data_IF_532506888850
#
_entry.id   IF_532506888850
#
_cell.length_a   1.000
_cell.length_b   1.000
_cell.length_c   1.000
_cell.angle_alpha   90.00
_cell.angle_beta   90.00
_cell.angle_gamma   90.00
#
_symmetry.space_group_name_H-M   'P 1'
#
loop_
_entity.id
_entity.type
_entity.pdbx_description
1 polymer ?
#
# COMPACT_ATOMS: atom_id res chain seq x y z
N UNK A 1 -0.64 -10.18 -47.77
CA UNK A 1 -0.96 -9.07 -47.08
C UNK A 1 -0.07 -7.85 -47.59
N UNK A 2 -1.27 -6.74 -48.06
CA UNK A 2 -0.18 -5.71 -48.68
C UNK A 2 -0.09 -4.74 -47.80
N UNK A 3 0.98 -4.02 -48.21
CA UNK A 3 1.53 -3.32 -47.41
C UNK A 3 0.67 -2.30 -46.40
N UNK A 4 -0.01 -1.56 -46.65
CA UNK A 4 -0.94 -1.13 -45.43
C UNK A 4 -1.58 -1.84 -44.43
N UNK A 5 -1.56 -3.11 -44.91
CA UNK A 5 -2.16 -4.20 -43.87
C UNK A 5 -1.21 -4.51 -42.96
N UNK A 6 -0.24 -4.54 -43.56
CA UNK A 6 1.19 -4.84 -42.69
C UNK A 6 1.40 -3.51 -41.69
N UNK A 7 1.97 -2.32 -42.05
CA UNK A 7 1.94 -1.23 -40.74
C UNK A 7 0.50 -1.03 -39.86
N UNK A 8 -0.61 -1.27 -40.56
CA UNK A 8 -1.90 -1.97 -38.94
C UNK A 8 -1.44 -2.77 -38.33
N UNK A 9 -0.75 -4.10 -38.49
CA UNK A 9 -0.28 -4.77 -38.05
C UNK A 9 0.67 -4.50 -36.86
N UNK A 10 1.75 -3.96 -37.35
CA UNK A 10 2.71 -3.68 -36.46
C UNK A 10 2.38 -2.56 -35.99
N UNK A 11 1.55 -1.39 -36.10
CA UNK A 11 1.36 -0.62 -35.21
C UNK A 11 0.52 -0.94 -34.25
N UNK A 12 -0.79 -2.20 -34.76
CA UNK A 12 -1.30 -3.16 -33.33
C UNK A 12 -0.33 -3.99 -32.40
N UNK A 13 0.75 -4.66 -32.85
CA UNK A 13 1.66 -4.88 -32.24
C UNK A 13 2.70 -4.28 -31.24
N UNK A 14 2.84 -2.86 -31.76
CA UNK A 14 3.65 -1.97 -30.76
C UNK A 14 2.94 -1.10 -29.36
N UNK A 15 1.50 -1.34 -29.77
CA UNK A 15 0.96 -1.45 -28.58
C UNK A 15 0.24 -2.39 -27.56
N UNK A 16 1.00 -3.53 -27.81
CA UNK A 16 0.78 -4.49 -26.98
C UNK A 16 1.78 -4.75 -25.55
N UNK A 17 2.38 -3.42 -25.41
CA UNK A 17 3.57 -4.06 -24.52
C UNK A 17 3.46 -3.14 -23.07
N UNK A 18 1.77 -3.05 -22.77
CA UNK A 18 0.76 -2.30 -21.61
C UNK A 18 0.78 -3.25 -20.94
N UNK A 19 0.80 -4.62 -21.02
CA UNK A 19 0.84 -5.41 -19.91
C UNK A 19 1.43 -5.76 -18.97
N UNK A 20 1.32 -4.54 -18.44
CA UNK A 20 2.68 -4.42 -17.53
C UNK A 20 2.03 -4.41 -15.93
N UNK A 21 2.84 -5.96 -15.73
CA UNK A 21 2.25 -6.32 -14.13
C UNK A 21 2.90 -5.44 -13.27
N UNK A 22 1.88 -5.24 -12.56
CA UNK A 22 1.60 -3.76 -11.70
C UNK A 22 0.66 -4.47 -10.32
N UNK A 23 0.45 -3.72 -8.91
CA UNK A 23 0.01 -4.06 -7.97
C UNK A 23 -0.13 -2.78 -7.61
N UNK A 24 -1.23 -2.09 -6.89
CA UNK A 24 -1.08 -0.78 -6.17
C UNK A 24 -1.16 -0.96 -4.61
N UNK A 25 -1.06 -0.59 -3.70
CA UNK A 25 -1.02 -0.46 -2.30
C UNK A 25 -1.29 1.18 -1.74
N UNK A 26 -2.20 0.84 -1.56
CA UNK A 26 -2.68 2.36 -0.88
C UNK A 26 -3.35 1.82 0.43
N UNK A 27 -2.75 3.29 1.28
CA UNK A 27 -2.85 3.25 2.72
C UNK A 27 -4.28 4.77 2.71
N UNK A 28 -4.72 4.30 3.11
CA UNK A 28 -6.00 5.79 3.79
C UNK A 28 -5.79 5.71 5.13
N UNK A 29 -5.60 7.03 5.90
CA UNK A 29 -5.40 7.16 7.01
C UNK A 29 -6.23 8.33 7.25
N UNK A 30 -7.80 8.66 8.00
CA UNK A 30 -8.76 10.01 7.89
C UNK A 30 -8.87 10.08 9.63
N UNK A 31 -8.20 11.23 9.89
CA UNK A 31 -8.26 11.36 11.50
C UNK A 31 -9.55 12.37 11.26
N UNK A 32 -9.23 12.32 12.74
CA UNK A 32 -10.61 13.34 13.18
C UNK A 32 -9.96 14.43 14.66
N UNK A 33 -10.44 15.60 14.45
CA UNK A 33 -9.69 16.66 15.64
C UNK A 33 -9.57 16.06 16.57
N UNK A 34 -10.63 15.09 17.35
CA UNK A 34 -10.02 14.31 18.90
C UNK A 34 -9.32 13.21 18.83
N UNK A 35 -8.45 12.90 17.39
CA UNK A 35 -7.36 12.13 17.73
C UNK A 35 -7.73 10.47 17.13
N UNK A 36 -9.08 10.51 17.30
CA UNK A 36 -9.82 9.12 16.75
C UNK A 36 -9.73 9.36 15.04
N UNK A 37 -10.29 7.92 14.27
CA UNK A 37 -9.90 8.06 12.85
C UNK A 37 -10.13 6.77 12.27
N UNK A 38 -9.86 6.38 11.30
CA UNK A 38 -10.43 5.04 10.47
C UNK A 38 -8.99 5.20 9.50
N UNK A 39 -9.21 3.89 9.59
CA UNK A 39 -7.71 3.43 8.40
C UNK A 39 -7.98 2.04 7.70
N UNK A 40 -8.33 2.66 6.13
CA UNK A 40 -8.42 1.40 4.98
C UNK A 40 -7.09 1.14 4.55
N UNK A 41 -6.56 -0.33 4.32
CA UNK A 41 -5.30 -0.40 3.49
C UNK A 41 -5.80 -1.74 2.32
N UNK A 42 -5.49 -1.22 0.79
CA UNK A 42 -6.07 -2.18 0.19
C UNK A 42 -4.85 -2.76 -0.77
N UNK A 43 -4.71 -3.44 -1.08
CA UNK A 43 -4.05 -4.52 -2.25
C UNK A 43 -4.72 -4.52 -3.53
N UNK A 44 -4.27 -3.73 -4.46
CA UNK A 44 -5.13 -3.86 -5.49
C UNK A 44 -3.87 -4.42 -6.85
N UNK A 45 -4.26 -5.46 -7.18
CA UNK A 45 -3.60 -6.52 -8.47
C UNK A 45 -4.51 -6.76 -9.20
N UNK A 46 -5.77 -5.89 -9.74
CA UNK A 46 -6.50 -5.84 -10.94
C UNK A 46 -6.09 -5.70 -12.02
N UNK A 47 -4.97 -4.88 -12.55
CA UNK A 47 -3.68 -4.51 -13.59
C UNK A 47 -3.57 -5.90 -14.13
N UNK A 48 -3.14 -6.59 -13.18
CA UNK A 48 -2.70 -7.86 -13.22
C UNK A 48 -2.98 -9.08 -13.66
N UNK A 49 -4.34 -9.01 -13.27
CA UNK A 49 -5.46 -10.12 -13.08
C UNK A 49 -5.52 -11.01 -13.88
N UNK A 50 -5.07 -10.74 -15.19
CA UNK A 50 -4.67 -12.22 -15.98
C UNK A 50 -3.02 -13.24 -15.39
N UNK A 51 -1.82 -12.31 -14.98
CA UNK A 51 -0.87 -12.69 -14.72
C UNK A 51 -1.41 -14.06 -13.29
N UNK A 52 -1.94 -12.58 -12.35
CA UNK A 52 -2.27 -13.28 -10.93
C UNK A 52 -2.91 -14.27 -11.65
N UNK A 53 -4.05 -14.33 -11.90
CA UNK A 53 -5.07 -16.10 -12.35
C UNK A 53 -4.00 -16.88 -12.91
N UNK A 54 -2.93 -17.05 -13.99
CA UNK A 54 -2.56 -18.15 -14.23
C UNK A 54 -1.22 -18.45 -13.14
N UNK A 55 -0.62 -17.66 -12.29
CA UNK A 55 0.09 -17.67 -11.29
C UNK A 55 -0.79 -18.65 -10.13
N UNK A 56 -2.56 -18.66 -9.96
CA UNK A 56 -2.65 -18.67 -9.09
C UNK A 56 -3.62 -20.79 -9.60
N UNK A 57 -2.90 -20.55 -10.00
CA UNK A 57 -3.08 -22.23 -10.92
C UNK A 57 -1.62 -22.77 -10.90
N UNK A 58 -0.67 -21.92 -10.34
CA UNK A 58 0.60 -22.81 -10.09
C UNK A 58 0.47 -23.47 -9.14
N UNK A 59 1.24 -24.98 -8.67
CA UNK A 59 1.51 -25.24 -7.38
C UNK A 59 2.75 -24.40 -6.59
N UNK A 60 3.75 -24.30 -7.38
CA UNK A 60 4.77 -23.15 -7.03
C UNK A 60 5.22 -22.62 -7.72
N UNK A 61 5.68 -21.18 -6.94
CA UNK A 61 7.09 -20.59 -8.23
C UNK A 61 7.90 -20.16 -6.92
N UNK A 62 9.45 -21.19 -7.83
CA UNK A 62 10.63 -20.67 -7.58
C UNK A 62 10.81 -21.83 -6.06
N UNK A 63 9.86 -22.46 -6.04
CA UNK A 63 9.97 -23.70 -4.79
C UNK A 63 9.51 -22.92 -3.45
N UNK A 64 8.54 -22.02 -3.93
CA UNK A 64 6.90 -21.26 -2.93
C UNK A 64 6.11 -21.38 -3.14
N UNK A 65 5.00 -22.59 -2.62
CA UNK A 65 3.54 -22.57 -2.73
C UNK A 65 3.09 -21.45 -3.04
N UNK A 66 2.28 -21.56 -3.97
CA UNK A 66 1.10 -20.81 -4.29
C UNK A 66 -0.03 -20.86 -3.27
N UNK A 67 -0.57 -19.61 -2.67
CA UNK A 67 -1.28 -19.85 -1.42
C UNK A 67 -3.10 -20.33 -2.38
N UNK A 68 -3.87 -21.24 -2.20
CA UNK A 68 -5.19 -21.33 -2.61
C UNK A 68 -5.79 -20.04 -1.97
N UNK A 69 -6.83 -20.42 -2.66
CA UNK A 69 -7.69 -18.60 -2.29
C UNK A 69 -8.57 -18.83 -0.67
N UNK A 70 -8.72 -20.23 -0.62
CA UNK A 70 -9.00 -20.33 0.88
C UNK A 70 -7.94 -19.86 1.73
N UNK A 71 -6.77 -20.74 1.82
CA UNK A 71 -5.55 -20.01 1.95
C UNK A 71 -5.24 -18.05 2.74
N UNK A 72 -5.61 -17.99 1.56
CA UNK A 72 -5.22 -15.88 1.37
C UNK A 72 -6.68 -16.13 2.64
N UNK A 73 -7.84 -16.09 2.46
CA UNK A 73 -8.78 -15.95 2.95
C UNK A 73 -9.04 -16.56 4.40
N UNK A 74 -8.43 -17.25 4.85
CA UNK A 74 -8.03 -17.79 5.88
C UNK A 74 -6.34 -17.11 6.66
N UNK A 75 -5.96 -16.70 5.96
CA UNK A 75 -5.23 -15.54 6.50
C UNK A 75 -5.78 -14.10 6.47
N UNK A 76 -6.33 -13.58 5.91
CA UNK A 76 -7.37 -12.60 6.00
C UNK A 76 -7.93 -12.28 6.90
N UNK A 77 -8.79 -13.37 7.57
CA UNK A 77 -9.51 -13.89 8.93
C UNK A 77 -9.06 -14.15 10.35
N UNK A 78 -7.36 -14.07 10.41
CA UNK A 78 -6.51 -14.54 11.18
C UNK A 78 -6.50 -12.69 11.58
N UNK A 79 -6.03 -11.89 10.37
CA UNK A 79 -5.64 -10.82 10.73
C UNK A 79 -6.80 -10.23 11.09
N UNK A 80 -7.87 -10.00 10.59
CA UNK A 80 -9.02 -9.34 11.31
C UNK A 80 -9.09 -10.07 12.75
N UNK A 81 -8.91 -11.18 13.08
CA UNK A 81 -9.45 -11.47 14.39
C UNK A 81 -8.13 -11.34 15.31
N UNK A 82 -6.94 -10.80 14.69
CA UNK A 82 -6.09 -10.01 15.45
C UNK A 82 -6.33 -8.57 15.81
N UNK A 83 -6.93 -7.69 14.93
CA UNK A 83 -7.13 -6.42 14.98
C UNK A 83 -8.61 -6.51 15.88
N UNK A 84 -9.00 -7.15 15.84
CA UNK A 84 -10.35 -7.07 16.71
C UNK A 84 -10.33 -7.63 18.37
N UNK A 85 -9.04 -8.04 18.34
CA UNK A 85 -8.43 -7.94 19.81
C UNK A 85 -6.91 -7.17 20.24
N UNK A 86 -6.96 -6.04 19.26
CA UNK A 86 -6.08 -5.11 19.71
C UNK A 86 -6.62 -3.66 20.46
N UNK A 87 -6.15 -3.21 21.21
CA UNK A 87 -6.16 -2.49 21.84
C UNK A 87 -6.59 -0.90 21.18
N UNK A 88 -7.65 -0.08 21.14
CA UNK A 88 -8.07 1.06 20.73
C UNK A 88 -8.64 0.62 19.26
N UNK A 89 -8.60 -0.80 18.64
CA UNK A 89 -9.29 -0.78 17.92
C UNK A 89 -10.71 -1.23 17.48
N UNK A 90 -11.67 -1.03 16.41
CA UNK A 90 -12.70 -0.81 16.29
C UNK A 90 -13.55 -1.19 14.99
N UNK A 91 -14.22 -1.58 14.53
CA UNK A 91 -14.93 -1.72 13.20
C UNK A 91 -14.54 -2.35 12.34
N UNK A 92 -13.59 -3.51 12.38
CA UNK A 92 -12.60 -4.07 11.84
C UNK A 92 -13.31 -4.65 10.88
N UNK A 93 -13.03 -4.31 9.03
CA UNK A 93 -13.74 -5.40 8.19
C UNK A 93 -12.39 -5.60 7.24
N UNK A 94 -12.83 -6.72 6.46
CA UNK A 94 -11.89 -6.98 5.10
C UNK A 94 -13.42 -7.33 3.79
N UNK A 95 -12.34 -7.38 2.99
CA UNK A 95 -12.91 -7.99 1.61
C UNK A 95 -11.91 -8.63 0.80
N UNK A 96 -12.45 -9.44 0.17
CA UNK A 96 -11.07 -10.07 -1.06
C UNK A 96 -12.49 -10.32 -2.05
N UNK A 97 -12.01 -9.81 -3.16
CA UNK A 97 -12.41 -9.65 -4.68
C UNK A 97 -11.37 -10.50 -5.14
N UNK A 98 -11.95 -12.02 -5.15
CA UNK A 98 -10.57 -12.77 -5.77
C UNK A 98 -11.22 -12.98 -7.51
N UNK A 99 -11.99 -12.30 -8.29
CA UNK A 99 -12.22 -11.56 -9.77
C UNK A 99 -11.79 -10.90 -10.10
N UNK A 100 -11.24 -9.82 -9.23
CA UNK A 100 -10.80 -8.68 -9.76
C UNK A 100 -9.50 -8.42 -8.85
N UNK A 101 -9.08 -9.73 -8.33
CA UNK A 101 -7.99 -10.02 -7.24
C UNK A 101 -7.33 -7.73 -6.33
N UNK A 102 -8.30 -7.79 -5.49
CA UNK A 102 -8.70 -6.58 -4.72
C UNK A 102 -8.86 -7.26 -3.18
N UNK A 103 -7.85 -6.90 -2.55
CA UNK A 103 -8.22 -6.93 -1.08
C UNK A 103 -7.91 -5.99 -0.51
N UNK A 104 -9.06 -5.55 1.09
CA UNK A 104 -9.02 -4.24 1.74
C UNK A 104 -9.08 -4.74 3.30
N UNK A 105 -8.33 -4.34 4.09
CA UNK A 105 -8.77 -4.38 5.73
C UNK A 105 -8.98 -3.11 5.75
N UNK A 106 -9.83 -2.51 6.51
CA UNK A 106 -10.31 -1.20 7.48
C UNK A 106 -10.64 -1.69 9.35
N UNK A 107 -9.82 -0.60 9.23
CA UNK A 107 -10.23 -0.24 11.30
C UNK A 107 -10.67 1.14 11.77
N UNK A 108 -11.34 1.54 12.42
CA UNK A 108 -11.81 2.66 13.55
C UNK A 108 -10.27 1.89 14.34
N UNK A 109 -9.79 3.74 14.88
CA UNK A 109 -8.23 3.42 16.09
C UNK A 109 -8.96 4.66 16.94
N UNK A 110 -9.08 4.41 18.15
CA UNK A 110 -8.95 5.54 19.35
C UNK A 110 -7.69 6.82 19.17
N UNK A 111 -6.00 5.87 18.99
CA UNK A 111 -5.30 6.92 18.77
C UNK A 111 -4.04 6.49 17.67
N UNK A 112 -3.87 7.34 17.23
CA UNK A 112 -2.46 7.43 16.11
C UNK A 112 -1.74 6.19 16.67
N UNK A 113 -1.50 6.01 18.17
CA UNK A 113 -0.48 5.05 18.44
C UNK A 113 -0.59 3.76 18.28
N UNK A 114 -2.10 3.39 18.69
CA UNK A 114 -2.79 1.87 18.14
C UNK A 114 -2.44 1.56 16.51
N UNK A 115 -2.43 2.41 15.52
CA UNK A 115 -1.61 1.92 14.03
C UNK A 115 -0.22 1.29 14.44
N UNK A 116 0.76 2.29 14.92
CA UNK A 116 2.24 1.81 15.59
C UNK A 116 2.39 0.42 16.38
N UNK A 117 1.52 0.27 17.18
CA UNK A 117 1.44 -0.64 18.13
C UNK A 117 1.19 -2.02 17.24
N UNK A 118 0.58 -2.22 16.96
CA UNK A 118 -0.67 -2.91 15.41
C UNK A 118 1.07 -3.28 14.47
N UNK A 119 1.41 -2.02 13.74
CA UNK A 119 2.58 -2.38 12.78
C UNK A 119 3.57 -3.21 13.51
N UNK A 120 4.44 -2.57 14.54
CA UNK A 120 5.29 -3.18 15.28
C UNK A 120 4.93 -4.57 15.74
N UNK A 121 3.77 -4.93 16.43
CA UNK A 121 3.71 -6.62 16.48
C UNK A 121 3.43 -7.50 15.32
N UNK A 122 2.58 -6.88 14.05
CA UNK A 122 2.98 -7.53 13.31
C UNK A 122 4.15 -7.80 12.40
N UNK A 123 5.18 -6.73 12.50
CA UNK A 123 6.40 -6.88 12.66
C UNK A 123 6.60 -7.89 13.12
N UNK A 124 6.70 -8.14 14.18
CA UNK A 124 7.71 -8.96 15.34
C UNK A 124 6.84 -10.27 14.82
N UNK A 125 5.99 -10.30 14.68
CA UNK A 125 5.06 -11.76 14.55
C UNK A 125 5.77 -12.40 12.83
N UNK A 126 5.65 -11.65 11.68
CA UNK A 126 6.68 -11.72 10.76
C UNK A 126 7.90 -12.08 11.17
N UNK A 127 8.63 -11.74 12.12
CA UNK A 127 10.02 -12.06 11.90
C UNK A 127 11.22 -10.83 11.68
N UNK A 128 10.09 -10.13 10.90
CA UNK A 128 10.61 -8.78 10.20
C UNK A 128 11.69 -7.58 11.36
N UNK A 129 12.65 -7.59 11.11
CA UNK A 129 13.85 -6.64 11.72
C UNK A 129 13.65 -5.43 11.27
N UNK A 130 12.94 -4.69 11.28
CA UNK A 130 12.28 -3.67 10.71
C UNK A 130 11.32 -2.85 11.61
N UNK A 131 11.19 -2.70 12.74
CA UNK A 131 10.04 -2.83 13.83
C UNK A 131 9.46 -0.91 14.08
N UNK A 132 10.87 0.08 13.47
CA UNK A 132 10.45 1.09 13.66
C UNK A 132 10.21 1.68 12.21
N UNK A 133 10.33 1.20 11.47
CA UNK A 133 10.42 1.93 9.97
C UNK A 133 9.38 3.00 9.79
N UNK A 134 7.93 2.84 10.28
CA UNK A 134 7.46 3.94 10.13
C UNK A 134 6.45 3.93 11.35
N UNK A 135 5.92 5.60 11.91
CA UNK A 135 5.45 5.99 12.88
C UNK A 135 4.71 7.29 12.24
N UNK A 136 3.48 7.09 13.31
CA UNK A 136 2.44 8.60 13.27
C UNK A 136 2.48 8.95 14.50
N UNK A 137 1.97 10.50 14.39
CA UNK A 137 1.68 11.22 15.70
C UNK A 137 0.88 12.19 15.35
N UNK A 138 0.31 12.44 16.25
CA UNK A 138 -0.96 13.25 16.06
C UNK A 138 -1.07 14.37 17.42
N UNK A 139 -0.46 15.35 17.54
CA UNK A 139 -0.29 16.69 18.22
C UNK A 139 -1.87 17.40 18.30
N UNK A 140 -2.59 17.11 19.12
CA UNK A 140 -3.98 17.76 19.11
C UNK A 140 -4.20 19.38 19.68
N UNK A 141 -2.87 19.76 20.25
CA UNK A 141 -2.72 21.53 20.53
C UNK A 141 -2.20 21.73 19.59
N UNK A 142 -1.28 21.47 18.80
CA UNK A 142 -0.76 22.42 17.86
C UNK A 142 -1.49 21.77 16.14
N UNK A 143 -2.40 20.86 16.21
CA UNK A 143 -3.10 20.61 15.33
C UNK A 143 -2.01 19.84 14.09
N UNK A 144 -1.28 19.25 14.25
CA UNK A 144 -0.09 18.82 13.75
C UNK A 144 -0.21 17.15 13.21
N UNK A 145 -0.60 16.13 11.94
CA UNK A 145 -0.16 15.00 12.18
C UNK A 145 1.26 15.11 11.51
N UNK A 146 2.30 13.92 12.00
CA UNK A 146 2.97 13.33 11.05
C UNK A 146 3.14 12.29 10.92
N UNK A 147 3.64 11.54 9.63
CA UNK A 147 4.53 10.44 9.78
C UNK A 147 6.22 10.61 9.59
N UNK A 148 6.82 9.98 10.17
CA UNK A 148 7.95 9.60 10.30
C UNK A 148 8.29 8.17 9.31
N UNK A 149 9.19 7.87 8.81
CA UNK A 149 9.38 7.15 7.67
C UNK A 149 11.24 6.62 7.38
N UNK A 150 11.53 5.34 7.76
CA UNK A 150 12.80 5.47 7.51
C UNK A 150 12.90 4.31 6.49
N UNK A 151 13.43 3.98 5.62
CA UNK A 151 13.55 3.08 4.53
C UNK A 151 14.33 1.41 5.78
N UNK A 152 13.69 0.72 4.84
CA UNK A 152 13.89 -0.64 5.23
C UNK A 152 15.32 -1.02 4.34
N UNK A 153 16.52 -1.07 5.54
CA UNK A 153 18.39 -1.34 4.50
C UNK A 153 17.89 -2.60 4.04
N UNK A 154 17.24 -3.71 4.54
CA UNK A 154 17.43 -4.96 3.45
C UNK A 154 16.78 -4.78 2.48
N UNK A 155 15.43 -4.06 2.15
CA UNK A 155 14.27 -3.85 0.73
C UNK A 155 15.06 -4.45 -0.25
N UNK A 156 16.14 -3.51 -0.47
CA UNK A 156 16.55 -3.23 -1.99
C UNK A 156 17.90 -4.87 -2.22
N UNK A 157 18.55 -5.34 -0.97
CA UNK A 157 19.19 -6.32 -1.10
C UNK A 157 17.89 -7.94 -1.69
N UNK A 158 16.88 -7.98 -0.54
CA UNK A 158 16.10 -8.81 -0.77
C UNK A 158 15.30 -8.87 -2.44
N UNK A 159 15.33 -8.01 -2.66
CA UNK A 159 14.42 -7.27 -3.99
C UNK A 159 15.66 -7.99 -5.26
N UNK A 160 16.69 -7.65 -4.70
CA UNK A 160 17.98 -7.75 -5.87
C UNK A 160 17.95 -9.61 -5.92
N UNK A 161 17.84 -10.48 -4.81
CA UNK A 161 17.61 -11.99 -4.91
C UNK A 161 16.94 -12.53 -5.90
N UNK A 162 15.54 -11.84 -5.99
CA UNK A 162 14.69 -11.96 -6.94
C UNK A 162 15.41 -11.92 -8.55
N UNK A 163 14.66 -13.24 -9.65
CA UNK A 163 15.17 -13.38 -10.75
C UNK A 163 14.29 -12.60 -11.58
N UNK A 164 15.01 -11.40 -12.77
CA UNK A 164 14.24 -10.78 -13.89
C UNK A 164 12.85 -10.98 -13.53
N UNK A 165 12.06 -11.87 -13.73
CA UNK A 165 10.79 -12.03 -14.49
C UNK A 165 10.18 -11.99 -12.86
N UNK A 166 10.08 -11.83 -12.00
CA UNK A 166 9.37 -11.68 -10.80
C UNK A 166 9.88 -9.96 -10.28
N UNK A 167 11.16 -9.53 -10.63
CA UNK A 167 11.56 -8.39 -10.36
C UNK A 167 10.68 -7.20 -11.56
N UNK A 168 10.06 -7.79 -12.28
CA UNK A 168 9.68 -6.90 -13.34
C UNK A 168 7.88 -6.91 -12.95
N UNK A 169 7.59 -7.31 -11.94
CA UNK A 169 6.16 -7.23 -11.19
C UNK A 169 5.95 -6.06 -10.37
N UNK A 170 7.47 -5.42 -9.90
CA UNK A 170 7.67 -4.18 -9.67
C UNK A 170 7.71 -3.04 -10.15
N UNK A 171 8.11 -2.84 -11.64
CA UNK A 171 7.91 -1.95 -12.85
C UNK A 171 7.12 -1.17 -12.86
N UNK A 172 5.61 -1.54 -12.79
CA UNK A 172 4.74 -0.73 -12.61
C UNK A 172 4.01 -0.67 -11.27
N UNK A 173 4.80 -0.95 -10.22
CA UNK A 173 3.82 -1.40 -8.87
C UNK A 173 3.79 0.23 -8.14
N UNK A 174 2.86 0.66 -7.62
CA UNK A 174 2.57 2.07 -6.65
C UNK A 174 2.44 1.65 -5.35
N UNK A 175 3.12 3.26 -4.65
CA UNK A 175 2.64 3.21 -3.24
C UNK A 175 1.52 4.12 -3.21
N UNK A 176 0.47 4.06 -3.00
CA UNK A 176 -0.91 5.38 -2.35
C UNK A 176 -0.49 6.01 -0.58
N UNK A 177 -0.37 6.60 -0.25
CA UNK A 177 -0.76 7.03 0.52
C UNK A 177 -1.99 8.20 0.94
N UNK A 178 -2.83 8.37 1.17
CA UNK A 178 -3.99 9.34 1.80
C UNK A 178 -4.11 9.73 2.82
N UNK A 179 -3.75 11.01 3.53
CA UNK A 179 -4.65 11.22 4.69
C UNK A 179 -5.84 12.29 4.66
N UNK A 180 -6.38 11.97 5.07
CA UNK A 180 -7.90 12.65 4.84
C UNK A 180 -7.91 13.42 6.46
N UNK A 181 -8.84 14.41 6.41
CA UNK A 181 -8.56 15.48 8.12
C UNK A 181 -10.23 16.35 8.11
N UNK A 182 -10.42 16.64 9.27
CA UNK A 182 -11.64 16.92 9.22
C UNK A 182 -11.57 18.81 9.05
N UNK A 183 -10.03 19.44 9.69
CA UNK A 183 -9.65 20.40 9.68
C UNK A 183 -9.20 20.71 8.43
N UNK A 184 -8.96 22.09 7.78
CA UNK A 184 -8.42 22.26 6.80
C UNK A 184 -6.91 22.00 6.68
N UNK A 185 -6.01 21.68 5.40
CA UNK A 185 -4.34 21.49 5.54
C UNK A 185 -4.33 22.86 5.56
N UNK A 186 -2.79 23.42 6.32
CA UNK A 186 -2.26 24.36 5.41
C UNK A 186 -1.39 24.23 5.16
N UNK A 187 -0.96 23.48 5.46
CA UNK A 187 0.92 22.90 4.76
C UNK A 187 1.31 21.91 5.01
N UNK A 188 2.00 21.31 4.28
CA UNK A 188 2.86 20.05 4.24
C UNK A 188 4.49 20.11 3.71
N UNK A 189 4.96 19.28 4.46
CA UNK A 189 6.43 19.56 4.52
C UNK A 189 7.37 18.24 3.66
N UNK A 190 6.12 17.23 2.74
CA UNK A 190 6.82 16.34 2.15
C UNK A 190 6.16 17.31 0.79
N UNK A 191 7.39 17.46 -0.40
CA UNK A 191 7.43 17.97 -1.92
C UNK A 191 7.01 17.29 -2.95
N UNK A 192 6.61 16.08 -2.40
CA UNK A 192 6.44 14.94 -3.55
C UNK A 192 4.73 14.71 -3.02
N UNK A 193 4.25 15.55 -1.93
CA UNK A 193 2.66 14.96 -1.72
C UNK A 193 2.32 16.33 -2.39
N UNK A 194 0.67 15.83 -2.61
CA UNK A 194 -0.09 17.04 -2.84
C UNK A 194 -1.59 17.12 -2.21
N UNK A 195 -1.70 18.74 -1.90
CA UNK A 195 -2.93 18.70 -1.03
C UNK A 195 -4.39 18.82 -2.31
N UNK A 196 -5.03 18.13 -1.73
CA UNK A 196 -6.42 18.36 -2.53
C UNK A 196 -6.98 19.63 -2.43
N UNK A 197 -7.94 19.95 -3.38
CA UNK A 197 -8.84 21.60 -3.58
C UNK A 197 -9.18 21.73 -2.92
N UNK A 198 -9.87 21.04 -1.35
CA UNK A 198 -10.60 21.14 -1.00
C UNK A 198 -10.12 21.54 0.42
N UNK A 199 -8.26 21.12 0.32
CA UNK A 199 -7.73 20.96 1.64
C UNK A 199 -8.35 20.06 2.63
N UNK A 200 -8.93 19.08 2.10
CA UNK A 200 -9.10 18.12 3.51
C UNK A 200 -8.29 16.44 3.53
N UNK A 201 -7.01 16.43 2.53
CA UNK A 201 -6.42 15.55 2.26
C UNK A 201 -5.06 15.74 1.89
N UNK A 202 -4.54 15.06 1.82
CA UNK A 202 -3.10 14.41 1.33
C UNK A 202 -2.55 13.74 0.92
N UNK A 203 -2.40 13.91 -0.31
CA UNK A 203 -2.18 12.53 -1.07
C UNK A 203 -0.12 12.36 -1.49
N UNK A 204 0.46 11.21 -1.17
CA UNK A 204 1.48 10.89 -2.32
C UNK A 204 1.37 9.87 -3.15
N UNK A 205 1.67 9.78 -3.94
CA UNK A 205 1.87 8.61 -4.83
C UNK A 205 3.25 8.34 -5.27
N UNK A 206 4.18 7.29 -5.51
CA UNK A 206 5.32 6.70 -5.55
C UNK A 206 4.99 5.43 -6.21
N UNK A 207 6.11 5.10 -7.06
CA UNK A 207 7.04 3.89 -7.47
C UNK A 207 7.52 3.10 -6.45
N UNK A 208 6.84 2.01 -6.34
CA UNK A 208 7.40 1.06 -5.22
C UNK A 208 8.96 0.58 -5.35
N UNK A 209 9.00 0.75 -6.59
CA UNK A 209 11.08 0.83 -6.98
C UNK A 209 11.58 1.91 -6.55
N UNK A 210 11.42 3.22 -6.03
CA UNK A 210 11.33 4.28 -5.60
C UNK A 210 11.59 4.29 -4.29
N UNK A 211 11.38 3.39 -3.70
CA UNK A 211 10.61 3.08 -2.20
C UNK A 211 11.93 2.34 -2.21
N UNK A 212 12.22 1.07 -2.64
CA UNK A 212 12.82 -0.06 -2.70
C UNK A 212 14.37 0.62 -2.53
N UNK A 213 14.49 1.41 -3.37
CA UNK A 213 15.71 2.07 -3.78
C UNK A 213 15.96 2.99 -2.46
N UNK A 214 14.75 3.64 -1.95
CA UNK A 214 15.90 5.28 -0.80
C UNK A 214 15.38 6.20 -2.15
N UNK A 215 14.85 6.57 -2.87
CA UNK A 215 14.69 7.60 -3.97
C UNK A 215 13.71 8.48 -3.76
N UNK A 216 12.94 7.70 -2.88
CA UNK A 216 11.59 8.46 -2.18
C UNK A 216 11.65 8.21 -0.54
N UNK A 217 11.06 9.35 -0.04
CA UNK A 217 10.87 9.05 1.26
C UNK A 217 9.37 9.63 1.80
N UNK A 218 8.26 8.80 2.31
CA UNK A 218 7.06 9.13 3.00
C UNK A 218 7.06 9.91 4.00
N UNK A 219 7.84 10.09 4.53
CA UNK A 219 7.83 11.20 5.74
C UNK A 219 7.06 12.14 5.56
N UNK A 220 5.85 13.10 6.53
CA UNK A 220 5.36 13.91 6.43
C UNK A 220 5.25 14.82 7.34
N UNK A 221 5.36 16.04 7.96
CA UNK A 221 4.60 16.92 8.70
C UNK A 221 3.46 17.41 8.10
N UNK A 222 2.04 17.63 8.41
CA UNK A 222 0.59 18.21 7.64
C UNK A 222 0.22 18.91 9.02
N UNK A 223 0.09 20.27 8.91
CA UNK A 223 -0.31 20.87 9.60
C UNK A 223 -1.53 21.42 9.57
N UNK A 224 -2.36 21.20 10.51
CA UNK A 224 -4.03 21.79 10.10
C UNK A 224 -4.49 23.20 10.60
N UNK A 225 -5.39 24.04 10.25
CA UNK A 225 -6.13 24.68 10.89
C UNK A 225 -6.58 24.31 12.46
N UNK A 226 -6.72 25.37 13.13
CA UNK A 226 -7.26 25.42 14.62
C UNK A 226 -8.95 25.56 14.20
#
# INVERSE_FOLDING_TARGET
MNLKQLYKLLLFILLIPVLSSCFEVVEEISMKNDGTGDVVLTINLSQSKTKVASVMLLDSVQGYKVPSKQKIQQELNEAVAYLKKSEGISNVKSTSDFNNYIATISFSFKDVSNINNITKNILAQQKIKATNTSSYTYNKATKTFSRKYQAIVTAKTEFNKLKAKDKAVFNGATYTSIYRFESLVTSSTNPASNVSKSKKAVMLKSSIMDLINGKINVSNTIQLSK
#
